data_IF_877141268896
#
_entry.id   IF_877141268896
#
_cell.length_a   1.000
_cell.length_b   1.000
_cell.length_c   1.000
_cell.angle_alpha   90.00
_cell.angle_beta   90.00
_cell.angle_gamma   90.00
#
_symmetry.space_group_name_H-M   'P 1'
#
loop_
_entity.id
_entity.type
_entity.pdbx_description
1 polymer ?
#
# COMPACT_ATOMS: atom_id res chain seq x y z
N UNK A 1 0.75 21.40 -2.53
CA UNK A 1 -0.64 21.05 -1.90
C UNK A 1 -0.34 19.71 -0.95
N UNK A 2 0.25 18.61 -0.97
CA UNK A 2 0.80 17.38 -0.39
C UNK A 2 1.61 17.99 1.02
N UNK A 3 2.44 18.67 1.28
CA UNK A 3 3.37 18.85 2.48
C UNK A 3 1.94 19.77 3.25
N UNK A 4 0.97 20.65 2.67
CA UNK A 4 0.10 21.43 3.47
C UNK A 4 -0.53 20.28 3.61
N UNK A 5 -1.42 19.33 3.12
CA UNK A 5 -2.25 18.67 3.52
C UNK A 5 -1.79 17.74 5.07
N UNK A 6 -0.38 17.21 4.71
CA UNK A 6 0.66 16.69 5.71
C UNK A 6 1.19 16.97 6.63
N UNK A 7 0.78 18.33 6.46
CA UNK A 7 0.72 19.57 7.97
C UNK A 7 -0.20 19.16 8.50
N UNK A 8 -1.07 19.99 8.17
CA UNK A 8 -2.73 20.06 8.59
C UNK A 8 -3.03 19.18 9.65
N UNK A 9 -2.89 17.35 9.10
CA UNK A 9 -2.83 16.03 9.96
C UNK A 9 -2.47 16.00 10.76
N UNK A 10 -1.12 16.24 10.81
CA UNK A 10 -0.13 16.09 11.45
C UNK A 10 0.20 16.82 12.84
N UNK A 11 -0.75 18.32 13.20
CA UNK A 11 -1.11 19.38 14.02
C UNK A 11 -2.76 18.82 14.26
N UNK A 12 -3.40 18.31 13.87
CA UNK A 12 -5.13 17.96 14.01
C UNK A 12 -5.16 17.17 15.69
N UNK A 13 -4.73 16.31 15.60
CA UNK A 13 -4.03 15.41 16.47
C UNK A 13 -4.79 14.24 16.32
N UNK A 14 -5.26 14.01 15.20
CA UNK A 14 -5.54 13.15 14.26
C UNK A 14 -4.43 11.70 14.64
N UNK A 15 -5.05 10.75 14.56
CA UNK A 15 -3.82 9.29 15.07
C UNK A 15 -3.22 8.88 13.00
N UNK A 16 -2.06 9.96 13.17
CA UNK A 16 -1.41 9.56 12.07
C UNK A 16 0.34 9.47 12.18
N UNK A 17 0.17 8.09 11.53
CA UNK A 17 2.01 7.56 11.11
C UNK A 17 2.82 8.40 10.91
N UNK A 18 2.68 9.67 10.04
CA UNK A 18 3.39 11.16 9.67
C UNK A 18 4.29 11.63 10.58
N UNK A 19 4.70 12.98 10.06
CA UNK A 19 4.28 13.49 8.29
C UNK A 19 4.80 12.68 7.24
N UNK A 20 4.22 12.80 6.31
CA UNK A 20 4.41 12.42 5.15
C UNK A 20 5.21 13.34 3.94
N UNK A 21 6.07 13.53 3.15
CA UNK A 21 7.03 14.78 2.27
C UNK A 21 6.44 14.22 1.34
N UNK A 22 6.58 15.24 -0.03
CA UNK A 22 6.61 14.78 -1.13
C UNK A 22 7.36 15.82 -1.95
N UNK A 23 7.84 15.15 -3.14
CA UNK A 23 9.05 16.24 -4.12
C UNK A 23 8.69 16.06 -5.43
N UNK A 24 8.73 16.83 -6.03
CA UNK A 24 9.01 16.49 -7.96
C UNK A 24 10.71 16.87 -7.81
N UNK A 25 11.02 15.69 -8.88
CA UNK A 25 12.62 15.67 -9.47
C UNK A 25 12.61 15.88 -10.72
N UNK A 26 13.35 16.61 -11.49
CA UNK A 26 13.32 16.70 -12.72
C UNK A 26 15.20 16.19 -13.22
N UNK A 27 15.71 15.73 -14.28
CA UNK A 27 17.26 15.38 -14.25
C UNK A 27 17.60 16.50 -15.55
N UNK A 28 18.09 17.33 -15.57
CA UNK A 28 18.26 18.62 -16.59
C UNK A 28 20.17 18.38 -16.74
N UNK A 29 20.51 18.19 -17.75
CA UNK A 29 22.25 18.16 -18.15
C UNK A 29 22.92 17.48 -17.26
N UNK A 30 22.07 16.30 -17.29
CA UNK A 30 23.30 15.11 -16.30
C UNK A 30 22.81 15.52 -14.72
N UNK A 31 22.06 16.43 -14.02
CA UNK A 31 22.03 16.56 -12.24
C UNK A 31 20.20 16.44 -12.07
N UNK A 32 19.95 16.20 -10.80
CA UNK A 32 18.89 16.28 -10.16
C UNK A 32 18.74 17.61 -9.68
N UNK A 33 17.62 18.02 -10.17
CA UNK A 33 17.08 19.39 -9.41
C UNK A 33 15.44 18.98 -8.84
N UNK A 34 15.18 19.67 -7.55
CA UNK A 34 13.80 19.78 -6.61
C UNK A 34 12.82 20.61 -7.41
N UNK A 35 11.79 20.16 -7.39
CA UNK A 35 10.88 21.20 -7.46
C UNK A 35 11.14 22.08 -9.46
N UNK A 36 11.23 21.29 -10.43
CA UNK A 36 11.65 22.33 -10.99
C UNK A 36 10.60 23.14 -12.00
N UNK A 37 10.53 23.85 -12.17
CA UNK A 37 9.51 25.06 -13.08
C UNK A 37 8.93 24.15 -14.05
N UNK A 38 8.05 24.28 -14.57
CA UNK A 38 7.13 23.95 -15.78
C UNK A 38 7.93 25.05 -17.05
N UNK A 39 8.96 25.52 -16.94
CA UNK A 39 10.01 25.55 -18.32
C UNK A 39 11.03 25.01 -17.92
N UNK A 40 11.58 24.71 -17.15
CA UNK A 40 12.25 23.26 -16.63
C UNK A 40 12.58 22.07 -17.47
N UNK A 41 11.30 21.60 -16.50
CA UNK A 41 10.54 20.53 -17.00
C UNK A 41 10.68 19.75 -18.57
N UNK A 42 10.38 21.03 -19.31
CA UNK A 42 10.13 20.94 -20.90
C UNK A 42 11.84 20.55 -21.43
N UNK A 43 12.69 20.67 -20.94
CA UNK A 43 14.03 20.21 -21.04
C UNK A 43 14.56 19.01 -20.32
N UNK A 44 13.45 18.80 -19.16
CA UNK A 44 13.94 17.36 -18.38
C UNK A 44 13.81 15.88 -18.91
N UNK A 45 14.88 15.35 -18.74
CA UNK A 45 14.70 14.10 -18.85
C UNK A 45 13.82 12.65 -17.87
N UNK A 46 13.57 13.56 -16.85
CA UNK A 46 12.82 13.14 -15.80
C UNK A 46 11.88 14.31 -15.33
N UNK A 47 10.74 13.71 -14.91
CA UNK A 47 9.93 14.26 -14.19
C UNK A 47 9.03 12.90 -13.44
N UNK A 48 9.76 12.79 -12.38
CA UNK A 48 8.93 12.41 -11.13
C UNK A 48 8.38 12.94 -10.10
N UNK A 49 7.58 12.60 -9.47
CA UNK A 49 7.13 12.77 -8.05
C UNK A 49 7.12 11.35 -7.29
N UNK A 50 7.70 12.00 -6.04
CA UNK A 50 8.16 11.19 -5.11
C UNK A 50 7.54 11.33 -3.59
N UNK A 51 6.99 10.39 -3.11
CA UNK A 51 6.51 10.81 -1.52
C UNK A 51 6.66 9.58 -0.81
N UNK A 52 7.13 10.11 0.60
CA UNK A 52 7.59 9.18 1.64
C UNK A 52 7.41 9.45 3.12
N UNK A 53 8.01 8.96 4.16
CA UNK A 53 7.66 8.85 5.38
C UNK A 53 9.70 9.13 5.52
N UNK A 54 9.58 9.80 6.50
CA UNK A 54 11.25 9.75 6.96
C UNK A 54 12.04 8.44 7.18
N UNK A 55 11.62 7.21 7.06
CA UNK A 55 12.42 5.78 6.67
C UNK A 55 11.91 5.41 5.71
N UNK A 56 10.80 5.73 4.35
CA UNK A 56 10.60 5.15 3.73
C UNK A 56 10.05 5.74 1.74
N UNK A 57 10.44 5.63 1.04
CA UNK A 57 9.87 5.69 -0.13
C UNK A 57 8.41 5.16 0.04
N UNK A 58 7.47 5.67 0.05
CA UNK A 58 5.90 4.87 -0.53
C UNK A 58 5.18 5.20 -1.63
N UNK A 59 5.11 6.04 -2.08
CA UNK A 59 4.91 6.56 -3.63
C UNK A 59 6.21 6.96 -4.60
N UNK A 60 5.96 6.86 -6.28
CA UNK A 60 7.25 7.01 -6.92
C UNK A 60 6.02 7.25 -8.50
N UNK A 61 5.62 7.86 -8.88
CA UNK A 61 5.44 8.14 -10.27
C UNK A 61 6.25 9.38 -11.29
N UNK A 62 6.36 8.74 -12.17
CA UNK A 62 7.41 8.94 -13.54
C UNK A 62 7.25 9.31 -14.77
N UNK A 63 7.39 9.68 -15.51
CA UNK A 63 7.52 9.84 -17.07
C UNK A 63 9.08 10.41 -17.17
N UNK A 64 9.99 9.27 -17.85
CA UNK A 64 11.23 9.32 -18.22
C UNK A 64 11.50 9.33 -19.74
N UNK A 65 12.75 10.12 -20.38
CA UNK A 65 13.06 10.37 -21.95
C UNK A 65 14.25 8.57 -21.38
N UNK A 66 14.46 7.70 -21.78
CA UNK A 66 15.39 6.57 -21.66
C UNK A 66 16.56 7.29 -21.00
N UNK A 67 16.10 7.20 -19.41
CA UNK A 67 16.83 7.10 -18.19
C UNK A 67 17.39 5.56 -18.05
N UNK A 68 18.64 5.54 -17.55
CA UNK A 68 19.03 3.97 -17.20
C UNK A 68 18.26 3.63 -16.06
N UNK A 69 18.33 2.80 -15.40
CA UNK A 69 17.76 2.15 -13.78
C UNK A 69 18.12 2.65 -12.92
N UNK A 70 19.90 2.96 -13.26
CA UNK A 70 20.87 3.64 -12.11
C UNK A 70 20.13 5.20 -11.69
N UNK A 71 20.42 5.80 -12.89
CA UNK A 71 19.74 7.34 -12.99
C UNK A 71 18.02 7.18 -12.09
N UNK A 72 17.15 6.31 -12.79
CA UNK A 72 16.12 6.47 -11.49
C UNK A 72 16.20 6.33 -10.44
N UNK A 73 16.88 5.11 -10.06
CA UNK A 73 16.84 5.11 -8.64
C UNK A 73 17.87 6.61 -7.99
N UNK A 74 18.96 6.48 -8.77
CA UNK A 74 19.30 8.15 -8.17
C UNK A 74 18.30 9.38 -8.24
N UNK A 75 17.29 9.59 -8.97
CA UNK A 75 16.49 10.32 -8.48
C UNK A 75 15.78 10.27 -7.55
N UNK A 76 15.15 8.70 -6.92
CA UNK A 76 14.45 7.93 -5.88
C UNK A 76 15.14 8.79 -4.74
N UNK A 77 16.90 8.23 -4.46
CA UNK A 77 17.42 8.71 -3.60
C UNK A 77 17.25 9.85 -2.81
N UNK A 78 17.66 10.81 -3.79
CA UNK A 78 17.98 11.81 -3.87
C UNK A 78 16.45 13.07 -3.66
N UNK A 79 15.58 12.07 -3.62
CA UNK A 79 14.21 13.08 -3.53
C UNK A 79 13.83 12.85 -2.22
N UNK A 80 13.97 11.28 -2.42
CA UNK A 80 13.69 10.93 -0.57
C UNK A 80 14.82 11.38 0.78
N UNK A 81 16.11 11.63 0.33
CA UNK A 81 17.02 12.42 1.46
C UNK A 81 16.51 14.16 1.05
N UNK A 82 15.89 15.14 -0.11
CA UNK A 82 16.00 16.06 0.02
C UNK A 82 14.09 16.40 0.43
N UNK A 83 13.30 15.42 0.61
CA UNK A 83 11.97 15.84 1.34
C UNK A 83 12.30 15.66 2.63
N UNK A 84 13.35 15.42 3.47
CA UNK A 84 13.54 15.06 4.88
C UNK A 84 13.41 16.80 5.71
N UNK A 85 14.02 17.67 5.19
CA UNK A 85 14.12 19.24 5.59
C UNK A 85 12.57 19.38 5.40
N UNK A 86 11.60 19.12 4.42
CA UNK A 86 10.10 19.41 4.85
C UNK A 86 9.51 18.21 5.78
N UNK A 87 9.76 17.22 6.54
CA UNK A 87 9.26 16.51 7.46
C UNK A 87 9.82 16.94 9.22
N UNK A 88 10.78 17.64 8.51
CA UNK A 88 11.56 17.87 10.27
C UNK A 88 10.66 18.95 10.34
N UNK A 89 10.47 20.25 9.26
CA UNK A 89 9.81 21.20 9.94
C UNK A 89 8.37 21.02 9.90
N UNK A 90 7.48 19.98 9.28
CA UNK A 90 6.62 19.12 9.92
C UNK A 90 6.61 18.90 10.99
N UNK A 91 7.24 18.08 11.66
CA UNK A 91 7.86 17.51 12.97
C UNK A 91 7.75 19.03 14.32
N UNK A 92 8.76 19.96 13.90
CA UNK A 92 8.74 20.73 14.60
C UNK A 92 7.35 21.76 14.85
N UNK A 93 6.66 21.86 13.63
CA UNK A 93 5.17 22.43 13.74
C UNK A 93 4.60 21.84 14.74
N UNK A 94 4.47 20.53 14.54
CA UNK A 94 3.61 19.78 15.05
C UNK A 94 3.67 19.54 16.61
N UNK A 95 5.07 19.74 16.82
CA UNK A 95 5.38 19.81 18.63
C UNK A 95 4.73 21.23 19.40
N UNK A 96 5.02 22.14 18.09
CA UNK A 96 4.92 23.86 19.02
C UNK A 96 3.25 23.78 19.11
N UNK A 97 2.86 23.72 17.90
CA UNK A 97 1.12 24.16 17.97
C UNK A 97 0.13 22.96 17.64
N UNK A 98 0.61 21.76 17.64
CA UNK A 98 -0.06 20.45 17.07
C UNK A 98 -1.22 20.29 18.90
N UNK A 99 -2.25 20.03 18.23
CA UNK A 99 -3.45 19.70 19.15
C UNK A 99 -2.82 18.35 19.79
N UNK A 100 -3.86 18.34 21.21
CA UNK A 100 -3.35 16.80 21.85
C UNK A 100 -4.39 15.50 20.87
N UNK A 101 -3.65 14.56 21.29
CA UNK A 101 -3.67 13.02 20.18
C UNK A 101 -5.14 12.59 20.23
N UNK A 102 -6.01 12.80 19.48
CA UNK A 102 -7.51 11.94 20.16
C UNK A 102 -7.04 10.40 20.71
N UNK A 103 -7.91 9.72 21.59
CA UNK A 103 -7.85 8.78 22.02
C UNK A 103 -8.56 7.84 21.19
N UNK A 104 -8.07 6.94 20.16
CA UNK A 104 -8.33 5.93 19.38
C UNK A 104 -8.30 4.86 19.42
N UNK A 105 -9.22 4.03 19.64
CA UNK A 105 -8.83 2.23 20.14
C UNK A 105 -9.63 1.88 18.90
N UNK A 106 -8.51 1.36 17.50
CA UNK A 106 -9.03 0.41 16.44
C UNK A 106 -9.87 -0.57 17.09
N UNK A 107 -11.20 -0.74 15.90
CA UNK A 107 -12.03 -1.68 16.53
C UNK A 107 -10.95 -3.05 15.60
N UNK A 108 -10.85 -3.87 16.62
CA UNK A 108 -9.97 -5.16 15.86
C UNK A 108 -11.20 -6.04 15.69
N UNK A 109 -10.97 -7.01 14.92
CA UNK A 109 -11.15 -8.24 14.70
C UNK A 109 -11.26 -9.42 15.71
N UNK A 110 -12.53 -9.96 16.34
CA UNK A 110 -12.24 -10.69 17.38
C UNK A 110 -11.32 -12.23 16.79
N UNK A 111 -10.53 -12.64 17.65
CA UNK A 111 -9.89 -13.69 17.78
C UNK A 111 -11.23 -15.10 17.43
N UNK A 112 -12.11 -14.94 17.84
CA UNK A 112 -13.54 -16.23 17.33
C UNK A 112 -13.51 -16.19 15.69
N UNK A 113 -13.81 -15.05 15.16
CA UNK A 113 -14.49 -15.07 13.88
C UNK A 113 -12.34 -15.46 12.79
N UNK A 114 -11.47 -15.09 13.70
CA UNK A 114 -10.44 -15.33 13.08
C UNK A 114 -9.67 -17.18 13.22
N UNK A 115 -10.19 -17.71 13.88
CA UNK A 115 -9.87 -19.27 14.15
C UNK A 115 -10.95 -19.90 13.56
N UNK A 116 -12.24 -19.04 13.67
CA UNK A 116 -13.12 -20.15 12.65
C UNK A 116 -12.76 -19.90 11.54
N UNK A 117 -12.36 -19.05 10.64
CA UNK A 117 -12.18 -18.47 9.47
C UNK A 117 -11.29 -19.61 8.82
N UNK A 118 -9.86 -19.70 9.84
CA UNK A 118 -8.81 -20.24 9.77
C UNK A 118 -8.97 -22.13 10.24
N UNK A 119 -9.79 -22.62 11.12
CA UNK A 119 -10.03 -24.05 11.15
C UNK A 119 -11.04 -24.59 9.99
N UNK A 120 -12.40 -24.04 9.83
CA UNK A 120 -13.36 -24.60 8.49
C UNK A 120 -12.50 -23.98 7.12
N UNK A 121 -11.75 -22.60 6.76
CA UNK A 121 -12.39 -22.81 5.59
C UNK A 121 -10.93 -22.12 4.85
N UNK A 122 -9.69 -22.43 5.88
CA UNK A 122 -8.05 -21.91 5.10
C UNK A 122 -7.86 -22.95 4.10
N UNK A 123 -8.12 -24.37 4.09
CA UNK A 123 -8.24 -25.21 3.62
C UNK A 123 -8.47 -24.81 1.76
N UNK A 124 -9.85 -24.83 2.08
CA UNK A 124 -10.47 -24.27 0.76
C UNK A 124 -10.44 -22.93 0.42
N UNK A 125 -9.63 -21.97 1.08
CA UNK A 125 -9.08 -20.79 0.44
C UNK A 125 -7.78 -21.25 -0.17
N UNK A 126 -7.12 -22.08 0.40
CA UNK A 126 -5.67 -22.17 0.04
C UNK A 126 -5.83 -23.11 -1.15
N UNK A 127 -6.73 -24.39 -1.64
CA UNK A 127 -6.94 -24.73 -3.10
C UNK A 127 -7.46 -23.64 -3.89
N UNK A 128 -7.97 -22.57 -3.85
CA UNK A 128 -8.82 -21.91 -4.25
C UNK A 128 -7.66 -20.84 -4.90
N UNK A 129 -6.74 -20.72 -4.44
CA UNK A 129 -5.41 -19.83 -4.36
C UNK A 129 -4.16 -21.05 -5.61
N UNK A 130 -4.59 -22.22 -5.58
CA UNK A 130 -4.50 -22.55 -6.71
C UNK A 130 -4.14 -22.63 -8.21
N UNK A 131 -5.52 -21.98 -8.64
CA UNK A 131 -6.20 -22.03 -9.67
C UNK A 131 -5.62 -20.65 -10.31
N UNK A 132 -5.34 -21.12 -11.51
CA UNK A 132 -4.39 -19.83 -12.17
C UNK A 132 -5.30 -19.06 -12.87
N UNK A 133 -6.13 -19.50 -13.45
CA UNK A 133 -7.33 -18.42 -13.92
C UNK A 133 -7.86 -17.97 -12.89
N UNK A 134 -7.95 -16.63 -13.22
CA UNK A 134 -8.28 -15.37 -12.85
C UNK A 134 -9.55 -15.24 -12.52
N UNK A 135 -10.32 -15.79 -13.44
CA UNK A 135 -11.37 -15.89 -12.95
C UNK A 135 -12.32 -16.76 -12.76
N UNK A 136 -11.75 -18.31 -13.16
CA UNK A 136 -12.10 -19.10 -12.08
C UNK A 136 -12.07 -19.29 -10.43
N UNK A 137 -10.49 -18.71 -10.12
CA UNK A 137 -10.65 -18.56 -8.89
C UNK A 137 -10.95 -17.40 -7.96
N UNK A 138 -11.49 -16.46 -8.70
CA UNK A 138 -12.64 -15.57 -8.37
C UNK A 138 -13.74 -16.15 -7.57
N UNK A 139 -14.10 -16.95 -8.73
CA UNK A 139 -15.81 -17.36 -8.78
C UNK A 139 -16.15 -18.39 -7.20
N UNK A 140 -14.60 -19.57 -7.33
CA UNK A 140 -14.25 -20.14 -6.42
C UNK A 140 -14.27 -19.70 -5.01
N UNK A 141 -13.76 -18.65 -4.57
CA UNK A 141 -13.31 -17.82 -3.46
C UNK A 141 -14.98 -17.14 -3.09
N UNK A 142 -15.45 -16.61 -4.74
CA UNK A 142 -16.92 -15.93 -3.70
C UNK A 142 -17.80 -17.23 -3.63
N UNK A 143 -17.93 -18.18 -3.83
CA UNK A 143 -18.45 -19.41 -3.24
C UNK A 143 -18.36 -19.90 -1.93
N UNK A 144 -17.42 -19.75 -1.93
CA UNK A 144 -16.44 -20.11 -0.20
C UNK A 144 -16.93 -18.87 0.38
N UNK A 145 -17.09 -17.46 0.33
CA UNK A 145 -17.61 -16.62 0.80
C UNK A 145 -19.29 -16.44 1.30
N UNK A 146 -19.82 -17.06 0.52
CA UNK A 146 -21.17 -16.95 0.41
C UNK A 146 -22.27 -18.14 1.21
N UNK A 147 -21.31 -19.71 1.15
CA UNK A 147 -21.42 -20.29 2.15
C UNK A 147 -20.88 -20.08 3.48
N UNK A 148 -19.84 -19.52 3.38
CA UNK A 148 -19.62 -19.16 5.34
C UNK A 148 -20.58 -18.31 5.68
N UNK A 149 -21.20 -16.99 5.09
CA UNK A 149 -22.31 -16.24 5.03
C UNK A 149 -23.56 -16.95 5.29
N UNK A 150 -23.75 -17.77 4.11
CA UNK A 150 -25.56 -18.66 4.54
C UNK A 150 -24.89 -19.37 6.00
N UNK A 151 -24.12 -19.80 6.36
CA UNK A 151 -23.58 -20.82 7.58
C UNK A 151 -23.68 -19.99 8.76
N UNK A 152 -23.06 -19.05 9.40
CA UNK A 152 -23.22 -17.87 10.38
C UNK A 152 -23.63 -16.71 10.30
N UNK A 153 -24.51 -15.83 9.28
CA UNK A 153 -24.97 -14.98 9.39
C UNK A 153 -27.09 -15.56 9.22
N UNK A 154 -27.04 -15.21 10.29
CA UNK A 154 -28.96 -15.39 10.45
C UNK A 154 -29.71 -14.29 11.40
N UNK A 155 -31.06 -13.88 10.95
CA UNK A 155 -31.43 -12.93 11.34
C UNK A 155 -32.24 -13.56 12.61
N UNK A 156 -31.73 -14.53 13.27
CA UNK A 156 -31.91 -15.15 14.73
C UNK A 156 -30.74 -15.06 15.41
N UNK A 157 -29.75 -15.26 15.00
CA UNK A 157 -28.24 -15.31 15.84
C UNK A 157 -27.44 -14.13 15.57
N UNK A 158 -27.40 -12.77 15.93
CA UNK A 158 -25.85 -11.73 16.06
C UNK A 158 -24.72 -12.42 17.04
N UNK A 159 -24.96 -13.62 16.68
CA UNK A 159 -22.81 -14.04 16.89
C UNK A 159 -22.12 -13.65 16.18
N UNK A 160 -22.69 -13.99 14.62
CA UNK A 160 -21.45 -12.97 13.53
C UNK A 160 -22.21 -11.87 12.90
N UNK A 161 -21.23 -10.79 12.68
CA UNK A 161 -21.25 -9.53 11.75
C UNK A 161 -20.72 -10.33 10.56
N UNK A 162 -22.05 -10.40 9.48
CA UNK A 162 -21.52 -10.49 8.25
C UNK A 162 -20.02 -9.72 8.01
N UNK A 163 -19.79 -8.23 7.80
CA UNK A 163 -18.75 -7.78 7.53
C UNK A 163 -17.20 -7.79 8.37
N UNK A 164 -17.58 -8.59 10.07
CA UNK A 164 -16.22 -9.22 10.45
C UNK A 164 -16.26 -9.98 9.90
N UNK A 165 -17.07 -11.02 9.21
CA UNK A 165 -16.60 -12.11 8.61
C UNK A 165 -15.87 -12.09 7.39
N UNK A 166 -16.52 -10.88 6.40
CA UNK A 166 -15.88 -10.92 5.42
C UNK A 166 -14.46 -10.11 5.35
N UNK A 167 -14.19 -9.32 6.51
CA UNK A 167 -12.95 -8.99 6.97
C UNK A 167 -11.81 -9.71 7.97
N UNK A 168 -12.58 -10.91 8.26
CA UNK A 168 -11.71 -12.03 8.48
C UNK A 168 -11.56 -13.15 7.28
N UNK A 169 -12.26 -13.34 6.38
CA UNK A 169 -12.13 -14.18 5.08
C UNK A 169 -10.70 -13.14 4.17
N UNK A 170 -10.88 -11.87 4.28
CA UNK A 170 -9.86 -11.13 3.80
C UNK A 170 -8.24 -11.36 4.62
N UNK A 171 -8.30 -11.40 6.15
CA UNK A 171 -7.19 -11.50 6.67
C UNK A 171 -6.41 -12.76 6.21
N UNK A 172 -7.35 -14.32 6.55
CA UNK A 172 -6.87 -15.21 6.41
C UNK A 172 -6.81 -15.64 5.07
N UNK A 173 -6.66 -14.81 3.71
CA UNK A 173 -6.49 -14.71 2.59
C UNK A 173 -5.21 -14.75 2.33
N UNK A 174 -5.02 -13.54 2.64
CA UNK A 174 -3.77 -12.55 3.02
C UNK A 174 -2.70 -13.03 3.40
N UNK A 175 -2.86 -13.64 4.89
CA UNK A 175 -1.92 -14.53 5.39
C UNK A 175 -1.54 -15.91 4.42
N UNK A 176 -2.34 -16.34 4.23
CA UNK A 176 -1.98 -17.91 2.82
C UNK A 176 -0.94 -17.34 2.11
N UNK A 177 -1.73 -16.61 1.08
CA UNK A 177 -0.84 -16.11 -0.04
C UNK A 177 0.40 -15.19 0.23
N UNK A 178 0.42 -14.44 1.47
CA UNK A 178 2.24 -14.33 1.63
C UNK A 178 2.91 -15.62 1.97
N UNK A 179 1.98 -16.24 3.13
CA UNK A 179 2.99 -17.16 3.68
C UNK A 179 3.57 -17.99 2.74
N UNK A 180 2.43 -18.68 1.56
CA UNK A 180 3.10 -19.57 -0.02
C UNK A 180 4.29 -18.83 -0.55
N UNK A 181 4.37 -17.09 -0.50
CA UNK A 181 5.35 -16.56 -1.44
C UNK A 181 6.40 -16.30 -0.74
N UNK A 182 6.68 -16.36 0.68
CA UNK A 182 7.83 -16.05 1.36
C UNK A 182 8.23 -18.08 1.75
N UNK A 183 7.62 -18.68 1.68
CA UNK A 183 8.10 -20.12 1.62
C UNK A 183 8.65 -20.76 0.10
N UNK A 184 8.70 -19.48 -0.85
CA UNK A 184 9.24 -19.49 -2.06
C UNK A 184 8.77 -20.54 -2.95
N UNK A 185 7.17 -20.59 -2.86
CA UNK A 185 6.50 -20.93 -4.04
C UNK A 185 5.52 -19.72 -5.37
N UNK A 186 5.59 -19.96 -6.02
CA UNK A 186 5.75 -19.34 -7.24
C UNK A 186 4.39 -18.43 -7.13
N UNK A 187 4.03 -17.21 -7.52
CA UNK A 187 3.17 -16.32 -7.61
C UNK A 187 1.80 -17.19 -8.26
N UNK A 188 1.06 -16.62 -7.54
CA UNK A 188 -0.58 -17.37 -8.23
C UNK A 188 -0.84 -17.52 -9.77
N UNK A 189 -0.34 -17.08 -10.60
CA UNK A 189 0.01 -16.65 -12.16
C UNK A 189 0.90 -18.02 -12.94
N UNK A 190 1.61 -18.27 -11.85
CA UNK A 190 2.68 -19.36 -11.98
C UNK A 190 4.25 -18.88 -12.04
N UNK A 191 4.09 -17.51 -12.33
CA UNK A 191 5.63 -16.96 -12.46
C UNK A 191 6.48 -17.27 -11.39
N UNK A 192 7.53 -16.88 -11.28
CA UNK A 192 8.98 -17.07 -10.53
C UNK A 192 8.86 -15.92 -9.66
N UNK A 193 9.25 -16.07 -8.51
CA UNK A 193 9.56 -14.32 -7.37
C UNK A 193 10.66 -12.98 -8.09
N UNK A 194 11.17 -13.25 -9.04
CA UNK A 194 11.82 -12.89 -9.55
C UNK A 194 11.46 -12.43 -10.93
N UNK A 195 10.61 -12.56 -11.71
CA UNK A 195 9.88 -12.89 -12.96
C UNK A 195 9.10 -11.48 -12.93
N UNK A 196 9.77 -10.39 -13.43
CA UNK A 196 8.84 -8.62 -13.98
C UNK A 196 8.10 -9.25 -14.97
N UNK A 197 7.46 -9.30 -15.54
CA UNK A 197 6.42 -8.45 -16.74
C UNK A 197 5.95 -7.68 -16.97
N UNK A 198 6.11 -7.43 -18.28
CA UNK A 198 6.13 -5.81 -19.03
C UNK A 198 4.91 -6.07 -19.66
N UNK A 199 4.05 -5.08 -19.70
CA UNK A 199 2.96 -4.82 -20.20
C UNK A 199 2.88 -3.70 -20.86
N UNK A 200 2.73 -3.36 -22.10
CA UNK A 200 2.24 -2.13 -23.01
C UNK A 200 1.20 -1.98 -23.22
N UNK A 201 0.53 -0.85 -23.01
CA UNK A 201 -0.91 0.04 -23.35
C UNK A 201 0.13 0.80 -24.05
N UNK A 202 -0.74 0.85 -25.84
CA UNK A 202 -0.62 1.84 -27.41
C UNK A 202 -1.34 2.29 -27.72
#
# INVERSE_FOLDING_TARGET
SFLAASAAVSISGLPFNGPLGAIRVGFIDGNYCINPSRSELENSHLDMVIAGSDSAVIMVESEAKELTEDQMLGGILFAHQEMQAAIEAIKEMASDIGKPSFEYEPKLLSTEVLDLINEKYSSAISDAYTIQVKQERVQALAAIREEMLEEYVSDEDDSFKANDLLDGFKKVEKKIVRAKLIDGQPRIDGRDLDTVTVSYTH
#
